data_IF_987896722704
#
_entry.id   IF_987896722704
#
_cell.length_a   1.000
_cell.length_b   1.000
_cell.length_c   1.000
_cell.angle_alpha   90.00
_cell.angle_beta   90.00
_cell.angle_gamma   90.00
#
_symmetry.space_group_name_H-M   'P 1'
#
loop_
_entity.id
_entity.type
_entity.pdbx_description
1 polymer ?
#
# COMPACT_ATOMS: atom_id res chain seq x y z
N UNK A 1 8.51 18.45 -9.81
CA UNK A 1 8.10 18.97 -8.69
C UNK A 1 7.50 17.42 -7.62
N UNK A 2 8.75 16.58 -7.97
CA UNK A 2 8.57 15.26 -7.75
C UNK A 2 9.13 14.58 -6.52
N UNK A 3 10.06 15.33 -6.12
CA UNK A 3 10.93 15.25 -4.67
C UNK A 3 10.50 15.49 -3.68
N UNK A 4 9.86 16.35 -3.36
CA UNK A 4 8.96 17.22 -1.99
C UNK A 4 8.17 15.53 -1.30
N UNK A 5 7.54 14.91 -2.13
CA UNK A 5 6.28 13.76 -1.88
C UNK A 5 7.27 13.21 -0.86
N UNK A 6 8.14 12.07 -1.65
CA UNK A 6 9.02 11.26 -0.77
C UNK A 6 9.42 12.01 0.74
N UNK A 7 10.15 13.20 0.56
CA UNK A 7 10.53 14.07 1.33
C UNK A 7 9.49 13.82 3.06
N UNK A 8 8.24 14.32 2.37
CA UNK A 8 7.36 14.85 3.01
C UNK A 8 6.82 13.45 4.03
N UNK A 9 6.84 12.46 3.25
CA UNK A 9 6.58 11.08 3.34
C UNK A 9 7.21 11.04 4.50
N UNK A 10 8.36 10.75 4.46
CA UNK A 10 9.46 10.24 5.41
C UNK A 10 9.72 11.22 6.73
N UNK A 11 9.22 12.05 6.64
CA UNK A 11 9.39 13.42 8.04
C UNK A 11 8.12 12.73 8.44
N UNK A 12 6.70 12.89 8.29
CA UNK A 12 5.50 12.45 8.75
C UNK A 12 5.74 10.79 9.29
N UNK A 13 5.91 10.09 8.40
CA UNK A 13 6.11 9.12 8.39
C UNK A 13 7.39 8.66 9.89
N UNK A 14 8.28 9.04 9.88
CA UNK A 14 9.29 8.99 10.81
C UNK A 14 9.02 9.53 12.33
N UNK A 15 8.31 10.79 12.34
CA UNK A 15 7.48 11.64 13.58
C UNK A 15 6.48 10.64 14.30
N UNK A 16 5.70 9.82 12.95
CA UNK A 16 4.51 9.06 13.48
C UNK A 16 5.02 7.76 14.17
N UNK A 17 6.18 6.94 14.00
CA UNK A 17 6.79 5.90 14.45
C UNK A 17 7.73 6.60 15.75
N UNK A 18 8.11 7.72 15.84
CA UNK A 18 8.69 7.92 17.03
C UNK A 18 7.76 8.16 17.88
N UNK A 19 6.99 8.70 17.76
CA UNK A 19 5.64 9.09 18.90
C UNK A 19 4.64 8.00 19.50
N UNK A 20 5.06 6.81 18.45
CA UNK A 20 4.28 5.51 19.00
C UNK A 20 5.22 4.31 19.74
N UNK A 21 6.77 4.59 19.79
CA UNK A 21 7.47 4.19 20.71
C UNK A 21 7.00 3.84 22.19
N UNK A 22 6.81 5.15 23.04
CA UNK A 22 6.04 4.73 24.21
C UNK A 22 4.96 3.46 24.37
N UNK A 23 3.79 3.93 23.69
CA UNK A 23 2.48 3.21 23.12
C UNK A 23 3.10 1.82 22.89
N UNK A 24 4.33 1.81 22.02
CA UNK A 24 4.46 -0.01 21.67
C UNK A 24 5.12 -0.64 22.84
N UNK A 25 6.41 0.65 23.42
CA UNK A 25 7.17 -0.23 24.78
C UNK A 25 5.58 -0.78 26.08
N UNK A 26 4.35 -0.20 26.16
CA UNK A 26 3.31 -0.54 26.98
C UNK A 26 2.76 -1.48 26.30
N UNK A 27 2.67 -2.09 24.84
CA UNK A 27 2.38 -2.77 24.56
C UNK A 27 0.82 -2.42 24.08
N UNK A 28 0.43 -1.41 23.68
CA UNK A 28 -0.95 -0.85 23.35
C UNK A 28 -0.62 -0.55 21.75
N UNK A 29 -1.25 -1.42 20.85
CA UNK A 29 -1.46 -1.07 19.31
C UNK A 29 0.00 -1.03 18.53
N UNK A 30 0.66 -2.45 19.11
CA UNK A 30 2.23 -1.81 18.38
C UNK A 30 2.13 -1.99 16.93
N UNK A 31 1.19 -2.61 16.48
CA UNK A 31 1.02 -2.88 14.60
C UNK A 31 0.40 -1.85 14.02
N UNK A 32 0.57 -0.39 15.13
CA UNK A 32 0.73 0.66 14.36
C UNK A 32 2.19 1.47 13.83
N UNK A 33 3.02 0.96 14.70
CA UNK A 33 4.33 1.46 14.97
C UNK A 33 5.36 0.68 13.88
N UNK A 34 4.99 -0.34 13.60
CA UNK A 34 5.38 -1.26 12.40
C UNK A 34 4.81 -0.59 11.15
N UNK A 35 3.26 -0.24 10.59
CA UNK A 35 3.15 -0.05 9.65
C UNK A 35 4.28 1.35 9.29
N UNK A 36 3.96 2.33 10.30
CA UNK A 36 4.86 3.85 10.39
C UNK A 36 6.36 3.48 9.90
N UNK A 37 6.55 2.24 10.73
CA UNK A 37 8.34 1.97 10.31
C UNK A 37 8.92 1.35 9.16
N UNK A 38 7.47 0.35 8.69
CA UNK A 38 7.80 0.24 7.02
C UNK A 38 7.37 1.43 6.46
N UNK A 39 6.61 2.00 6.48
CA UNK A 39 6.21 2.97 5.38
C UNK A 39 7.67 4.37 5.77
N UNK A 40 8.26 4.16 6.35
CA UNK A 40 9.38 5.35 6.55
C UNK A 40 10.60 4.40 5.90
N UNK A 41 10.60 3.02 6.05
CA UNK A 41 11.78 2.20 5.13
C UNK A 41 11.58 2.21 3.79
N UNK A 42 10.17 2.43 3.00
CA UNK A 42 9.55 2.71 1.63
C UNK A 42 10.25 3.97 1.56
N UNK A 43 9.56 4.88 2.54
CA UNK A 43 9.97 6.60 2.16
C UNK A 43 11.42 6.52 1.95
N UNK A 44 12.52 6.33 2.92
CA UNK A 44 13.66 5.95 2.37
C UNK A 44 14.57 5.20 1.13
N UNK A 45 13.71 4.15 1.16
CA UNK A 45 14.40 3.29 -0.21
C UNK A 45 13.68 4.30 -1.61
N UNK A 46 12.63 5.50 -1.63
CA UNK A 46 12.01 5.93 -2.53
C UNK A 46 12.85 7.18 -2.90
N UNK A 47 13.74 7.69 -2.36
CA UNK A 47 14.46 8.52 -2.14
C UNK A 47 15.80 8.42 -3.25
N UNK A 48 15.90 8.83 -4.57
CA UNK A 48 17.44 8.69 -4.89
C UNK A 48 18.94 8.37 -4.25
N UNK A 49 18.36 9.63 -3.72
CA UNK A 49 20.30 9.37 -3.11
C UNK A 49 20.07 8.34 -2.19
N UNK A 50 19.30 7.98 -1.17
CA UNK A 50 19.18 6.77 -0.09
C UNK A 50 19.26 5.42 -1.05
N UNK A 51 18.33 5.76 -1.64
CA UNK A 51 18.02 4.20 -3.24
C UNK A 51 19.48 3.77 -3.36
N UNK A 52 20.35 4.47 -4.27
CA UNK A 52 21.25 4.26 -4.89
C UNK A 52 22.56 4.40 -3.73
N UNK A 53 22.85 4.40 -2.31
CA UNK A 53 23.49 4.41 -1.44
C UNK A 53 23.59 3.06 -0.91
N UNK A 54 22.22 2.37 -0.66
CA UNK A 54 21.53 1.37 -0.44
C UNK A 54 22.03 0.63 -0.98
N UNK A 55 21.60 0.20 -2.64
CA UNK A 55 21.84 -0.44 -2.98
C UNK A 55 23.04 -0.97 -3.75
N UNK A 56 23.99 0.16 -4.04
CA UNK A 56 25.56 0.34 -3.60
C UNK A 56 26.30 -0.61 -2.99
N UNK A 57 25.65 -0.43 -1.63
CA UNK A 57 26.06 -1.28 -0.78
C UNK A 57 25.83 -2.53 -0.62
N UNK A 58 24.39 -2.82 -1.21
CA UNK A 58 23.86 -4.13 -1.32
C UNK A 58 24.65 -4.94 -2.64
N UNK A 59 25.51 -4.46 -2.99
CA UNK A 59 26.04 -4.71 -4.89
C UNK A 59 25.86 -4.29 -5.99
N UNK A 60 24.94 -3.10 -5.55
CA UNK A 60 24.66 -2.39 -7.09
C UNK A 60 23.53 -2.92 -8.41
N UNK A 61 22.91 -4.01 -7.78
CA UNK A 61 22.22 -5.14 -8.67
C UNK A 61 20.54 -4.44 -8.41
N UNK A 62 20.32 -3.36 -7.80
CA UNK A 62 18.88 -3.28 -7.61
C UNK A 62 18.18 -3.90 -6.57
N UNK A 63 18.56 -4.89 -5.86
CA UNK A 63 18.39 -5.06 -4.84
C UNK A 63 17.51 -4.43 -3.68
N UNK A 64 18.06 -3.29 -3.68
CA UNK A 64 17.07 -2.32 -2.82
C UNK A 64 15.92 -2.08 -3.73
N UNK A 65 15.38 -2.46 -4.95
CA UNK A 65 14.30 -2.10 -5.37
C UNK A 65 12.72 -3.46 -5.46
N UNK A 66 13.83 -4.68 -4.98
CA UNK A 66 12.92 -5.88 -4.74
C UNK A 66 12.86 -5.68 -3.16
N UNK A 67 14.00 -5.44 -2.33
CA UNK A 67 13.72 -5.19 -1.46
C UNK A 67 12.52 -4.05 -0.54
N UNK A 68 12.64 -2.79 -1.18
CA UNK A 68 11.07 -1.79 -1.30
C UNK A 68 9.95 -2.16 -1.57
N UNK A 69 9.67 -3.69 -2.40
CA UNK A 69 8.48 -4.22 -2.88
C UNK A 69 8.21 -5.40 -1.44
N UNK A 70 8.92 -6.12 -1.13
CA UNK A 70 8.83 -6.53 0.01
C UNK A 70 8.14 -5.67 1.46
N UNK A 71 8.96 -4.68 1.38
CA UNK A 71 8.49 -3.92 2.77
C UNK A 71 6.84 -3.18 2.13
N UNK A 72 6.90 -3.19 1.23
CA UNK A 72 5.47 -2.30 0.61
C UNK A 72 4.54 -3.25 0.61
N UNK A 73 4.72 -4.72 0.26
CA UNK A 73 3.81 -5.90 0.96
C UNK A 73 3.68 -6.21 2.18
N UNK A 74 4.74 -6.25 3.45
CA UNK A 74 4.42 -6.10 4.45
C UNK A 74 3.91 -4.72 4.82
N UNK A 75 3.89 -3.47 4.89
CA UNK A 75 2.95 -2.59 5.39
C UNK A 75 1.40 -2.63 4.62
N UNK A 76 1.08 -3.36 3.21
CA UNK A 76 0.01 -3.71 2.64
C UNK A 76 -0.79 -4.33 3.65
N UNK A 77 -0.37 -5.69 4.08
CA UNK A 77 -0.99 -6.89 4.87
C UNK A 77 -1.85 -5.93 6.16
N UNK A 78 -0.35 -5.16 7.10
CA UNK A 78 -0.84 -5.01 8.14
C UNK A 78 -1.40 -4.11 8.42
N UNK A 79 -2.04 -2.87 7.18
CA UNK A 79 -3.07 -1.80 6.82
C UNK A 79 -4.12 -2.44 6.67
N UNK A 80 -4.25 -3.51 5.64
CA UNK A 80 -5.17 -4.26 5.18
C UNK A 80 -6.16 -5.04 6.59
N UNK A 81 -4.94 -5.58 7.20
CA UNK A 81 -5.43 -6.34 8.78
C UNK A 81 -6.46 -5.27 9.49
N UNK A 82 -5.99 -4.47 9.38
CA UNK A 82 -6.44 -3.19 10.41
C UNK A 82 -7.71 -2.45 9.53
N UNK A 83 -7.75 -2.76 8.61
CA UNK A 83 -8.89 -1.82 7.76
C UNK A 83 -10.14 -2.97 7.78
N UNK A 84 -10.00 -4.13 7.75
CA UNK A 84 -10.71 -5.10 7.82
C UNK A 84 -11.02 -5.30 9.41
N UNK A 85 -10.72 -4.95 10.35
CA UNK A 85 -11.46 -4.97 11.86
C UNK A 85 -11.78 -3.61 11.52
N UNK A 86 -11.49 -2.37 11.16
CA UNK A 86 -11.97 -0.92 11.45
C UNK A 86 -13.72 -1.26 10.76
N UNK A 87 -13.98 -1.87 9.49
CA UNK A 87 -14.88 -1.99 8.51
C UNK A 87 -15.73 -3.56 9.26
N UNK A 88 -15.31 -3.73 10.34
CA UNK A 88 -16.23 -5.16 10.67
C UNK A 88 -16.44 -6.63 9.95
N UNK A 89 -15.23 -6.51 8.60
CA UNK A 89 -15.23 -7.51 7.82
C UNK A 89 -14.81 -8.66 8.11
N UNK A 90 -14.70 -10.01 9.04
CA UNK A 90 -14.45 -10.90 9.69
C UNK A 90 -13.93 -12.35 8.08
N UNK A 91 -14.91 -12.09 7.16
CA UNK A 91 -14.42 -12.84 5.98
C UNK A 91 -13.34 -12.15 5.09
N UNK A 92 -13.01 -10.96 4.56
CA UNK A 92 -12.21 -10.23 4.43
C UNK A 92 -10.80 -10.23 5.25
N UNK A 93 -11.11 -10.31 6.51
CA UNK A 93 -10.24 -10.57 7.39
C UNK A 93 -9.46 -12.01 7.35
N UNK A 94 -10.18 -13.18 7.15
CA UNK A 94 -10.03 -14.29 7.35
C UNK A 94 -9.34 -14.50 6.10
N UNK A 95 -9.28 -13.91 4.79
CA UNK A 95 -8.86 -14.36 3.45
C UNK A 95 -7.45 -13.08 3.22
N UNK A 96 -7.20 -12.33 3.97
CA UNK A 96 -5.85 -11.54 4.27
C UNK A 96 -5.13 -12.11 5.13
N UNK A 97 -5.82 -12.07 6.67
CA UNK A 97 -4.75 -12.11 7.68
C UNK A 97 -4.96 -14.21 7.68
N UNK A 98 -5.50 -14.94 7.04
CA UNK A 98 -5.53 -15.97 7.40
C UNK A 98 -4.99 -16.61 6.26
N UNK A 99 -4.65 -18.47 6.19
CA UNK A 99 -3.66 -19.16 5.21
C UNK A 99 -3.74 -18.73 3.50
N UNK A 100 -5.19 -18.21 3.04
CA UNK A 100 -4.82 -17.70 1.85
C UNK A 100 -4.25 -16.83 1.70
N UNK A 101 -4.19 -15.64 2.42
CA UNK A 101 -3.64 -14.35 2.14
C UNK A 101 -2.10 -14.63 2.18
N UNK A 102 -1.71 -15.43 3.30
CA UNK A 102 -0.41 -15.56 3.27
C UNK A 102 0.50 -16.24 2.26
N UNK A 103 -0.57 -16.98 1.96
CA UNK A 103 -0.37 -18.10 1.16
C UNK A 103 0.14 -17.53 -0.94
N UNK A 104 -0.99 -16.61 -0.95
CA UNK A 104 -0.75 -15.40 -1.70
C UNK A 104 0.15 -14.29 -1.99
N UNK A 105 0.11 -13.98 -0.49
CA UNK A 105 1.86 -13.02 0.01
C UNK A 105 3.09 -13.65 -0.47
N UNK A 106 3.15 -15.18 0.03
CA UNK A 106 4.45 -15.62 -0.72
C UNK A 106 4.42 -15.81 -1.74
N UNK A 107 4.25 -16.36 -2.58
CA UNK A 107 3.47 -16.55 -3.83
C UNK A 107 4.05 -15.34 -4.69
N UNK A 108 3.46 -14.46 -4.68
CA UNK A 108 3.78 -12.73 -5.04
C UNK A 108 5.19 -12.28 -4.75
N UNK A 109 5.42 -12.64 -3.72
CA UNK A 109 7.27 -12.47 -2.99
C UNK A 109 8.04 -13.58 -3.41
N UNK A 110 8.03 -14.50 -4.17
CA UNK A 110 8.90 -15.52 -4.70
C UNK A 110 8.85 -15.22 -5.95
N UNK A 111 7.44 -15.04 -6.36
CA UNK A 111 7.30 -14.61 -8.30
C UNK A 111 8.08 -13.33 -8.51
N UNK A 112 7.84 -12.10 -7.41
CA UNK A 112 8.52 -11.02 -7.46
C UNK A 112 10.23 -11.55 -7.37
N UNK A 113 10.78 -12.30 -6.41
CA UNK A 113 12.40 -12.52 -6.47
C UNK A 113 12.83 -13.41 -7.86
N UNK A 114 11.92 -14.29 -7.81
CA UNK A 114 12.36 -15.06 -9.37
C UNK A 114 12.38 -14.34 -10.67
N UNK A 115 11.46 -13.37 -10.88
CA UNK A 115 11.66 -12.67 -12.13
C UNK A 115 12.61 -11.84 -11.93
N UNK A 116 13.48 -11.52 -10.99
CA UNK A 116 13.43 -10.36 -10.67
C UNK A 116 15.48 -10.85 -10.63
N UNK A 117 15.42 -12.31 -10.29
CA UNK A 117 16.78 -13.01 -10.49
C UNK A 117 16.21 -13.43 -11.81
N UNK A 118 15.38 -13.68 -12.65
CA UNK A 118 15.59 -14.01 -13.86
C UNK A 118 15.80 -12.93 -14.89
N UNK A 119 15.88 -11.26 -14.56
CA UNK A 119 16.47 -10.52 -15.45
C UNK A 119 17.75 -9.91 -14.49
N UNK A 120 18.17 -9.68 -16.13
CA UNK A 120 20.01 -9.48 -15.17
C UNK A 120 19.87 -7.64 -15.35
N UNK A 121 19.46 -7.53 -14.30
CA UNK A 121 19.68 -5.43 -13.75
C UNK A 121 21.16 -4.86 -13.98
N UNK A 122 21.66 -4.83 -14.72
CA UNK A 122 22.86 -3.96 -15.15
C UNK A 122 23.61 -2.13 -14.16
N UNK A 123 22.23 -2.06 -14.27
CA UNK A 123 22.13 -0.23 -13.53
C UNK A 123 21.61 -0.01 -12.27
N UNK A 124 22.22 0.68 -11.59
CA UNK A 124 21.03 0.70 -9.86
C UNK A 124 20.51 1.83 -10.63
N UNK A 125 18.78 1.94 -10.15
CA UNK A 125 18.02 2.89 -10.67
C UNK A 125 16.69 3.22 -9.89
N UNK A 126 16.52 4.14 -9.38
CA UNK A 126 14.98 4.05 -8.20
C UNK A 126 14.01 3.36 -9.25
N UNK A 127 13.68 3.85 -10.52
CA UNK A 127 12.57 3.72 -11.05
C UNK A 127 12.27 2.41 -11.92
N UNK A 128 13.47 1.70 -11.71
CA UNK A 128 13.72 0.49 -12.51
C UNK A 128 13.36 0.74 -14.30
N UNK A 129 13.24 1.43 -14.73
CA UNK A 129 12.79 2.15 -15.86
C UNK A 129 14.40 1.81 -16.90
N UNK A 130 15.55 1.47 -16.19
CA UNK A 130 16.52 1.31 -16.94
C UNK A 130 16.75 -0.39 -17.46
N UNK A 131 15.89 -1.11 -16.39
CA UNK A 131 16.31 -2.76 -15.98
C UNK A 131 15.80 -3.14 -17.21
N UNK A 132 14.71 -2.54 -18.25
CA UNK A 132 14.23 -3.47 -19.38
C UNK A 132 14.89 -2.86 -20.58
N UNK A 133 15.60 -1.71 -20.51
CA UNK A 133 16.49 -1.32 -22.30
C UNK A 133 17.59 -2.16 -22.15
N UNK A 134 18.32 -2.78 -20.75
CA UNK A 134 19.24 -3.61 -20.56
C UNK A 134 19.52 -4.98 -21.82
N UNK A 135 18.13 -5.30 -21.93
CA UNK A 135 18.23 -6.81 -23.01
C UNK A 135 16.91 -6.87 -23.38
N UNK A 136 16.94 -7.22 -24.10
CA UNK A 136 15.49 -8.08 -25.22
C UNK A 136 15.04 -8.73 -24.23
N UNK A 137 15.34 -9.50 -23.33
CA UNK A 137 15.22 -10.70 -22.30
C UNK A 137 14.37 -9.88 -21.18
N UNK A 138 15.38 -8.98 -20.79
CA UNK A 138 14.16 -8.28 -19.23
C UNK A 138 13.45 -7.46 -19.64
N UNK A 139 13.22 -7.17 -21.47
CA UNK A 139 11.82 -6.08 -21.91
C UNK A 139 11.12 -7.17 -21.81
N UNK A 140 10.68 -8.48 -22.31
CA UNK A 140 9.71 -9.14 -22.03
C UNK A 140 9.69 -9.99 -20.25
N UNK A 141 10.47 -9.62 -19.88
CA UNK A 141 10.19 -10.02 -18.41
C UNK A 141 9.62 -8.79 -16.95
N UNK A 142 9.92 -7.44 -17.95
CA UNK A 142 9.14 -6.46 -16.99
C UNK A 142 7.56 -6.52 -16.95
N UNK A 143 6.86 -6.49 -17.62
CA UNK A 143 5.44 -6.73 -17.61
C UNK A 143 4.99 -7.84 -16.54
N UNK A 144 5.96 -9.05 -15.98
CA UNK A 144 5.97 -10.16 -15.20
C UNK A 144 6.59 -9.71 -13.82
N UNK A 145 7.65 -8.71 -13.64
CA UNK A 145 8.33 -8.38 -12.96
C UNK A 145 7.02 -7.07 -11.91
N UNK A 146 6.61 -6.32 -13.00
CA UNK A 146 5.36 -5.18 -12.42
C UNK A 146 4.04 -5.91 -11.58
N UNK A 147 3.53 -7.06 -12.65
CA UNK A 147 2.33 -7.83 -12.35
C UNK A 147 2.60 -8.44 -10.82
N UNK A 148 4.00 -8.76 -10.72
CA UNK A 148 4.32 -9.43 -9.30
C UNK A 148 4.01 -8.24 -8.08
N UNK A 149 5.17 -7.25 -8.62
CA UNK A 149 4.90 -6.37 -7.71
C UNK A 149 3.65 -5.77 -7.18
N UNK A 150 2.73 -5.96 -7.94
CA UNK A 150 1.09 -5.41 -7.75
C UNK A 150 0.37 -5.97 -7.63
N UNK A 151 0.37 -7.44 -7.69
CA UNK A 151 -0.43 -8.79 -7.89
C UNK A 151 -1.19 -9.07 -6.08
N UNK A 152 -0.29 -8.39 -4.98
CA UNK A 152 -0.29 -8.80 -3.80
C UNK A 152 -1.21 -7.56 -2.96
N UNK A 153 -1.12 -6.47 -4.03
CA UNK A 153 -1.90 -5.44 -3.81
C UNK A 153 -3.26 -5.50 -3.92
N UNK A 154 -3.45 -6.02 -5.51
CA UNK A 154 -4.35 -6.20 -6.42
C UNK A 154 -5.30 -7.57 -5.09
N UNK A 155 -4.69 -8.64 -4.82
CA UNK A 155 -5.68 -9.77 -4.24
C UNK A 155 -6.31 -8.89 -3.01
N UNK A 156 -5.47 -8.37 -1.88
CA UNK A 156 -6.19 -7.18 -1.04
C UNK A 156 -7.08 -6.41 -1.30
N UNK A 157 -7.02 -5.78 -2.31
CA UNK A 157 -8.36 -5.21 -2.82
C UNK A 157 -9.40 -5.71 -3.19
N UNK A 158 -9.48 -6.44 -4.23
CA UNK A 158 -10.19 -7.76 -4.41
C UNK A 158 -10.82 -8.65 -3.06
N UNK A 159 -9.78 -8.64 -1.67
CA UNK A 159 -10.35 -9.07 -0.32
C UNK A 159 -11.45 -8.39 -0.34
N UNK A 160 -10.86 -7.21 -0.20
CA UNK A 160 -11.86 -5.95 0.62
C UNK A 160 -13.08 -5.37 -0.19
N UNK A 161 -13.53 -5.15 -1.62
CA UNK A 161 -14.26 -5.05 -2.12
C UNK A 161 -15.68 -5.21 -2.02
N UNK A 162 -15.90 -6.73 -1.48
CA UNK A 162 -17.44 -6.99 -1.16
C UNK A 162 -17.43 -5.59 0.08
N UNK A 163 -16.51 -5.92 1.17
CA UNK A 163 -17.14 -5.32 2.40
C UNK A 163 -16.87 -3.72 2.11
N UNK A 164 -16.41 -3.09 1.52
CA UNK A 164 -16.59 -1.39 1.10
C UNK A 164 -17.83 -1.25 0.33
N UNK A 165 -17.88 -2.48 -0.85
CA UNK A 165 -19.98 -1.89 -1.45
C UNK A 165 -20.66 -1.97 -0.12
N UNK A 166 -20.79 -3.17 0.66
CA UNK A 166 -21.50 -3.31 1.33
C UNK A 166 -21.42 -2.03 2.31
N UNK A 167 -20.44 -1.79 3.10
CA UNK A 167 -20.37 -0.12 3.78
C UNK A 167 -20.99 0.87 3.21
N UNK A 168 -21.07 0.55 1.94
CA UNK A 168 -21.71 1.87 1.01
C UNK A 168 -23.55 2.01 0.95
N UNK A 169 -23.98 0.88 1.17
CA UNK A 169 -25.07 0.52 1.07
C UNK A 169 -25.65 -0.13 2.57
N UNK A 170 -24.93 -0.18 3.61
CA UNK A 170 -25.65 0.28 4.65
C UNK A 170 -26.22 1.82 5.08
N UNK A 171 -27.00 1.90 6.10
CA UNK A 171 -27.30 3.33 7.08
C UNK A 171 -26.24 3.90 8.09
N UNK A 172 -24.97 4.24 7.40
CA UNK A 172 -23.67 4.60 8.05
C UNK A 172 -23.87 6.51 7.57
N UNK A 173 -23.16 6.93 8.36
CA UNK A 173 -23.13 8.35 8.54
C UNK A 173 -22.27 8.86 6.99
N UNK A 174 -23.02 9.46 6.18
CA UNK A 174 -22.53 9.94 4.78
C UNK A 174 -20.92 10.17 4.80
N UNK A 175 -20.28 10.62 5.61
CA UNK A 175 -18.20 10.76 5.09
C UNK A 175 -18.29 9.13 5.49
N UNK A 176 -18.42 7.94 6.00
CA UNK A 176 -18.39 6.59 6.05
C UNK A 176 -18.44 6.69 5.05
N UNK A 177 -20.11 6.60 4.34
CA UNK A 177 -20.47 5.90 3.09
C UNK A 177 -19.53 6.57 2.16
N UNK A 178 -19.29 7.54 1.59
CA UNK A 178 -18.39 8.73 0.70
C UNK A 178 -17.22 8.01 1.11
N UNK A 179 -16.87 7.58 2.16
CA UNK A 179 -14.92 7.27 2.32
C UNK A 179 -14.96 6.01 1.76
N UNK A 180 -15.75 4.85 1.79
CA UNK A 180 -16.14 3.77 1.84
C UNK A 180 -16.29 3.07 0.17
N UNK A 181 -16.69 4.29 -0.94
CA UNK A 181 -16.75 4.72 -1.64
C UNK A 181 -15.77 4.79 -2.73
N UNK A 182 -15.23 5.83 -2.24
CA UNK A 182 -14.05 6.21 -2.58
C UNK A 182 -13.10 5.16 -2.46
N UNK A 183 -12.65 4.45 -1.37
CA UNK A 183 -12.20 2.91 -1.29
C UNK A 183 -11.94 1.82 -1.94
N UNK A 184 -13.69 1.46 -2.55
CA UNK A 184 -14.02 0.58 -3.49
C UNK A 184 -13.82 1.18 -4.92
N UNK A 185 -13.68 2.53 -4.88
CA UNK A 185 -13.06 2.88 -6.43
C UNK A 185 -11.72 2.82 -6.62
N UNK A 186 -11.30 2.86 -5.71
CA UNK A 186 -9.63 2.17 -5.22
C UNK A 186 -9.32 1.00 -5.76
N UNK A 187 -10.02 0.44 -5.16
CA UNK A 187 -9.81 -1.04 -5.11
C UNK A 187 -9.98 -1.76 -6.47
N UNK A 188 -10.48 -1.05 -7.28
CA UNK A 188 -11.44 -1.42 -8.76
C UNK A 188 -10.62 -1.09 -9.46
N UNK A 189 -9.74 0.52 -9.10
CA UNK A 189 -8.53 0.42 -9.94
C UNK A 189 -7.21 0.09 -10.10
N UNK A 190 -6.99 -0.62 -8.69
CA UNK A 190 -5.98 -1.16 -8.31
C UNK A 190 -6.00 -2.17 -9.34
N UNK A 191 -7.09 -3.20 -9.22
CA UNK A 191 -7.26 -4.23 -10.32
C UNK A 191 -7.52 -4.13 -11.35
N UNK A 192 -7.90 -2.88 -12.11
CA UNK A 192 -8.20 -2.58 -13.54
C UNK A 192 -6.64 -2.43 -13.61
N UNK A 193 -5.29 -1.82 -12.61
CA UNK A 193 -4.10 -1.37 -12.93
C UNK A 193 -3.49 -2.45 -12.78
N UNK A 194 -3.51 -3.64 -13.00
CA UNK A 194 -3.11 -4.82 -12.82
C UNK A 194 -3.44 -5.88 -14.20
N UNK A 195 -4.62 -5.78 -14.39
CA UNK A 195 -4.88 -6.38 -15.80
C UNK A 195 -4.43 -5.38 -16.63
N UNK A 196 -4.04 -4.30 -16.69
CA UNK A 196 -3.84 -3.05 -17.84
C UNK A 196 -2.24 -3.59 -18.32
N UNK A 197 -1.50 -4.37 -17.17
CA UNK A 197 -0.11 -4.67 -17.47
C UNK A 197 0.31 -5.67 -18.64
N UNK A 198 -0.87 -6.36 -18.58
CA UNK A 198 -1.42 -7.99 -19.99
C UNK A 198 -2.01 -7.07 -21.02
N UNK A 199 -2.21 -5.91 -21.00
CA UNK A 199 -3.26 -4.94 -22.05
C UNK A 199 -2.43 -4.95 -23.16
N UNK A 200 -3.06 -4.74 -24.60
CA UNK A 200 -2.74 -4.38 -25.58
C UNK A 200 -2.09 -2.71 -25.61
N UNK A 201 -0.72 -2.56 -26.40
CA UNK A 201 0.36 -1.32 -26.09
C UNK A 201 -0.57 -0.09 -26.27
N UNK A 202 -1.85 -0.02 -27.00
CA UNK A 202 -2.94 1.52 -26.90
C UNK A 202 -3.42 2.23 -25.43
N UNK A 203 -2.89 0.69 -24.98
CA UNK A 203 -3.46 1.24 -23.24
C UNK A 203 -2.89 1.22 -22.48
N UNK A 204 -1.63 1.38 -22.60
CA UNK A 204 -0.72 1.55 -21.66
C UNK A 204 -0.21 2.65 -21.27
N UNK A 205 -0.79 3.35 -21.80
CA UNK A 205 -0.63 5.04 -21.72
C UNK A 205 -1.40 5.46 -20.77
N UNK A 206 -2.69 4.64 -20.11
CA UNK A 206 -3.70 5.02 -19.33
C UNK A 206 -3.17 4.39 -18.38
N UNK A 207 -2.68 3.63 -18.32
CA UNK A 207 -1.85 2.53 -16.85
C UNK A 207 -1.32 3.48 -15.49
N UNK A 208 -0.37 4.30 -15.96
CA UNK A 208 -0.10 5.30 -15.31
C UNK A 208 -1.07 6.43 -14.28
N UNK A 209 -2.17 6.71 -15.13
CA UNK A 209 -3.45 7.49 -14.39
C UNK A 209 -4.12 7.06 -13.44
N UNK A 210 -4.39 5.58 -14.63
CA UNK A 210 -5.24 4.66 -13.20
C UNK A 210 -4.67 4.09 -11.64
N UNK A 211 -2.96 3.84 -11.77
CA UNK A 211 -2.93 3.05 -10.41
C UNK A 211 -2.56 4.29 -9.73
N UNK A 212 -2.23 5.71 -10.24
CA UNK A 212 -2.26 6.52 -9.58
C UNK A 212 -3.35 7.21 -9.00
N UNK A 213 -4.67 7.24 -9.88
CA UNK A 213 -5.81 7.52 -9.37
C UNK A 213 -6.21 6.44 -8.30
N UNK A 214 -5.88 5.20 -8.45
CA UNK A 214 -6.44 4.19 -7.22
C UNK A 214 -5.72 5.11 -5.82
N UNK A 215 -4.44 4.72 -6.02
CA UNK A 215 -3.82 5.59 -4.79
C UNK A 215 -4.40 6.83 -3.85
N UNK A 216 -5.24 7.59 -5.31
CA UNK A 216 -5.63 8.74 -4.45
C UNK A 216 -6.88 8.72 -4.07
N UNK A 217 -7.81 7.58 -4.61
CA UNK A 217 -9.01 7.00 -4.17
C UNK A 217 -8.85 6.58 -2.68
N UNK A 218 -7.99 5.70 -2.13
CA UNK A 218 -7.66 4.99 -0.94
C UNK A 218 -7.22 6.38 -0.37
N UNK A 219 -6.23 6.97 -0.57
CA UNK A 219 -6.07 7.59 0.47
C UNK A 219 -7.39 8.90 0.83
N UNK A 220 -7.84 9.43 -0.11
CA UNK A 220 -8.75 10.39 0.42
C UNK A 220 -10.10 9.70 1.13
N UNK A 221 -10.40 8.41 0.79
CA UNK A 221 -11.33 7.48 1.41
C UNK A 221 -10.78 7.18 2.90
N UNK A 222 -9.64 6.93 3.01
CA UNK A 222 -9.38 6.62 4.45
C UNK A 222 -9.15 7.70 5.14
N UNK A 223 -8.72 9.46 4.64
CA UNK A 223 -8.93 9.98 5.65
C UNK A 223 -10.29 10.55 5.40
N UNK A 224 -11.30 10.38 4.52
CA UNK A 224 -12.75 10.92 5.37
C UNK A 224 -13.30 9.51 6.18
N UNK A 225 -12.76 8.51 6.39
CA UNK A 225 -13.64 8.02 7.09
C UNK A 225 -12.61 8.03 8.53
N UNK A 226 -11.62 8.64 8.63
CA UNK A 226 -11.12 8.57 9.73
C UNK A 226 -11.82 10.35 10.62
N UNK A 227 -11.79 11.12 9.50
CA UNK A 227 -12.15 12.66 9.90
C UNK A 227 -13.65 12.33 10.60
N UNK A 228 -14.82 11.25 9.95
CA UNK A 228 -16.07 10.78 10.48
C UNK A 228 -15.48 10.38 11.82
N UNK A 229 -14.55 8.86 12.35
CA UNK A 229 -14.25 8.80 13.51
C UNK A 229 -14.00 10.00 14.64
N UNK A 230 -12.66 10.61 14.13
CA UNK A 230 -12.87 11.63 15.08
C UNK A 230 -13.81 12.63 15.24
N UNK A 231 -14.88 13.06 14.57
CA UNK A 231 -15.89 13.53 14.50
C UNK A 231 -17.55 13.64 15.37
N UNK A 232 -16.75 11.77 15.31
CA UNK A 232 -18.15 11.41 16.02
C UNK A 232 -17.43 10.97 17.76
N UNK A 233 -15.90 11.06 17.68
CA UNK A 233 -15.11 10.59 18.96
C UNK A 233 -15.59 12.09 19.94
N UNK A 234 -15.39 13.07 19.39
CA UNK A 234 -15.33 14.16 19.98
C UNK A 234 -16.76 14.61 20.57
N UNK A 235 -18.23 14.08 19.34
CA UNK A 235 -19.43 14.18 20.05
C UNK A 235 -19.74 13.33 21.25
N UNK A 236 -19.31 11.98 21.78
CA UNK A 236 -19.42 11.93 22.75
C UNK A 236 -18.46 12.10 23.48
N UNK A 237 -17.59 12.82 24.00
CA UNK A 237 -16.96 13.37 24.58
C UNK A 237 -17.91 14.53 25.68
N UNK A 238 -18.28 15.49 24.43
CA UNK A 238 -18.90 16.39 24.69
C UNK A 238 -20.62 16.26 25.41
N UNK A 239 -20.74 15.03 25.20
CA UNK A 239 -21.72 14.50 25.56
C UNK A 239 -22.18 13.72 27.10
N UNK A 240 -21.18 13.96 27.62
CA UNK A 240 -20.90 13.77 29.08
C UNK A 240 -20.74 14.33 30.27
N UNK A 241 -20.75 15.53 29.58
CA UNK A 241 -20.93 17.21 30.72
C UNK A 241 -21.83 18.04 30.96
N UNK A 242 -22.81 17.07 31.11
CA UNK A 242 -24.22 18.07 30.95
C UNK A 242 -25.14 17.21 32.09
N UNK A 243 -25.18 16.40 32.60
CA UNK A 243 -25.97 15.84 33.80
C UNK A 243 -25.68 15.42 35.09
N UNK A 244 -24.96 15.95 35.39
CA UNK A 244 -24.65 15.96 37.11
C UNK A 244 -25.33 17.45 37.79
N UNK A 245 -26.28 17.27 38.93
CA UNK A 245 -27.05 17.90 39.66
C UNK A 245 -26.87 18.54 40.51
#
# INVERSE_FOLDING_TARGET
MSEILPWVTLVVCSAAALARIPSTMRGVNPALFFIFLLATAAAVLSIEQFYVAIDGALGGLNIAHVLLRLIVFATIYLIAVRVTKGFGAPDAHRMIAGPPGLAVLAIFSVALVAVFLMMAPAASSVRFQDAGAASPRNEALLPFYWAAARGYLAYVSLALLPALLRSVKERLPLPVRTGAALMAAGAAATVAGLCLEFSPAQLLPIAPAVNNGAVVFYTSGLVMVWLARVKAAQRRSHGTSSTER
#
